data_IF_067989523652
#
_entry.id   IF_067989523652
#
_cell.length_a   1.000
_cell.length_b   1.000
_cell.length_c   1.000
_cell.angle_alpha   90.00
_cell.angle_beta   90.00
_cell.angle_gamma   90.00
#
_symmetry.space_group_name_H-M   'P 1'
#
loop_
_entity.id
_entity.type
_entity.pdbx_description
1 polymer ?
#
# COMPACT_ATOMS: atom_id res chain seq x y z
N UNK A 1 -3.12 -4.49 -10.63
CA UNK A 1 -4.04 -4.42 -10.06
C UNK A 1 -4.34 -2.99 -9.72
N UNK A 2 -3.54 -2.64 -8.62
CA UNK A 2 -2.98 -0.68 -8.34
C UNK A 2 -3.05 0.07 -9.88
N UNK A 3 -2.54 -0.28 -10.78
CA UNK A 3 -2.31 0.57 -12.22
C UNK A 3 -3.79 0.94 -12.43
N UNK A 4 -4.42 -0.46 -12.79
CA UNK A 4 -5.61 -0.82 -13.33
C UNK A 4 -6.84 -0.09 -12.69
N UNK A 5 -6.98 -0.32 -11.15
CA UNK A 5 -7.84 0.32 -10.14
C UNK A 5 -8.00 1.85 -10.29
N UNK A 6 -6.74 2.50 -10.50
CA UNK A 6 -6.08 3.63 -10.81
C UNK A 6 -6.54 4.14 -12.02
N UNK A 7 -6.66 3.57 -12.76
CA UNK A 7 -6.66 4.06 -14.66
C UNK A 7 -8.56 3.87 -14.30
N UNK A 8 -9.24 3.28 -13.89
CA UNK A 8 -10.33 3.00 -13.40
C UNK A 8 -10.85 4.47 -13.13
N UNK A 9 -10.24 5.04 -11.80
CA UNK A 9 -11.09 5.94 -10.98
C UNK A 9 -10.48 7.53 -11.77
N UNK A 10 -9.37 7.36 -12.69
CA UNK A 10 -8.60 8.86 -13.11
C UNK A 10 -9.97 9.08 -13.69
N UNK A 11 -10.85 8.49 -14.64
CA UNK A 11 -11.89 9.11 -15.35
C UNK A 11 -13.18 10.02 -14.50
N UNK A 12 -13.03 9.97 -12.82
CA UNK A 12 -14.09 10.87 -12.25
C UNK A 12 -13.19 12.32 -11.99
N UNK A 13 -13.99 13.23 -12.41
CA UNK A 13 -13.58 14.85 -12.17
C UNK A 13 -12.84 14.77 -10.54
N UNK A 14 -13.61 13.68 -9.54
CA UNK A 14 -13.01 13.86 -8.25
C UNK A 14 -11.15 13.62 -8.19
N UNK A 15 -10.82 12.36 -9.18
CA UNK A 15 -9.68 11.72 -9.16
C UNK A 15 -8.11 13.11 -8.78
N UNK A 16 -8.74 14.08 -9.58
CA UNK A 16 -7.61 15.13 -9.89
C UNK A 16 -7.67 15.82 -8.48
N UNK A 17 -8.79 16.04 -7.40
CA UNK A 17 -8.65 16.88 -6.27
C UNK A 17 -7.92 15.99 -4.90
N UNK A 18 -8.30 15.18 -4.90
CA UNK A 18 -8.21 13.89 -3.75
C UNK A 18 -6.90 12.42 -4.00
N UNK A 19 -6.35 12.22 -3.31
CA UNK A 19 -5.85 10.92 -2.89
C UNK A 19 -6.30 9.97 -2.10
N UNK A 20 -5.74 8.69 -2.14
CA UNK A 20 -5.85 7.96 -1.07
C UNK A 20 -4.36 7.22 -1.05
N UNK A 21 -3.83 7.31 0.21
CA UNK A 21 -2.92 5.27 0.06
C UNK A 21 -3.75 4.41 0.41
N UNK A 22 -2.96 3.20 -0.15
CA UNK A 22 -3.47 2.23 -0.38
C UNK A 22 -2.32 1.13 0.54
N UNK A 23 -2.68 -0.04 1.40
CA UNK A 23 -2.32 -0.95 1.56
C UNK A 23 -2.93 -2.55 1.53
N UNK A 24 -2.18 -3.31 0.73
CA UNK A 24 -3.35 -4.54 0.61
C UNK A 24 -2.50 -5.79 0.50
N UNK A 25 -3.25 -6.54 1.48
CA UNK A 25 -2.88 -8.11 1.93
C UNK A 25 -3.64 -8.98 1.20
N UNK A 26 -2.56 -9.88 0.39
CA UNK A 26 -3.15 -11.14 -0.41
C UNK A 26 -2.67 -12.56 0.61
N UNK A 27 -4.10 -12.94 1.00
CA UNK A 27 -3.49 -14.50 2.19
C UNK A 27 -4.08 -15.44 1.30
N UNK A 28 -2.93 -16.16 1.32
CA UNK A 28 -3.26 -17.77 1.07
C UNK A 28 -2.84 -18.91 2.12
N UNK A 29 -3.74 -19.88 1.66
CA UNK A 29 -3.01 -20.82 2.62
C UNK A 29 -1.47 -21.30 3.38
N UNK A 30 -0.64 -20.19 2.14
CA UNK A 30 1.05 -20.97 2.38
C UNK A 30 1.47 -19.62 2.30
N UNK A 31 0.82 -18.39 1.90
CA UNK A 31 1.98 -17.25 1.92
C UNK A 31 1.02 -16.26 2.18
N UNK A 32 2.08 -15.06 2.55
CA UNK A 32 1.32 -13.49 2.77
C UNK A 32 2.15 -12.71 2.03
N UNK A 33 0.97 -11.67 0.88
CA UNK A 33 1.59 -10.83 0.18
C UNK A 33 1.51 -9.25 0.32
N UNK A 34 1.93 -8.18 0.69
CA UNK A 34 1.85 -6.99 0.88
C UNK A 34 2.26 -6.48 -0.35
N UNK A 35 1.17 -5.43 -1.02
CA UNK A 35 1.68 -4.58 -1.64
C UNK A 35 1.13 -2.65 -0.78
N UNK A 36 1.81 -2.14 -0.87
CA UNK A 36 1.90 -0.55 -0.21
C UNK A 36 2.50 0.50 -1.47
N UNK A 37 1.43 1.41 -1.82
CA UNK A 37 1.15 2.64 -2.07
C UNK A 37 0.87 3.90 -1.25
N UNK A 38 1.93 4.12 -0.77
CA UNK A 38 1.85 6.34 -0.22
C UNK A 38 2.44 5.27 1.78
N UNK A 39 1.94 5.98 2.20
CA UNK A 39 2.64 5.83 3.81
C UNK A 39 1.46 4.98 4.84
N UNK A 40 0.35 4.46 4.71
CA UNK A 40 0.03 3.71 5.15
C UNK A 40 1.01 2.07 5.23
N UNK A 41 0.61 1.39 6.71
CA UNK A 41 1.58 0.18 7.20
C UNK A 41 0.71 -0.74 7.03
N UNK A 42 1.31 -1.92 7.08
CA UNK A 42 0.73 -3.46 6.87
C UNK A 42 2.04 -3.64 7.94
N UNK A 43 1.65 -4.63 9.35
CA UNK A 43 1.90 -5.50 10.36
C UNK A 43 1.77 -6.52 10.44
N UNK A 44 2.06 -7.37 10.89
CA UNK A 44 2.29 -9.28 11.26
C UNK A 44 2.22 -9.59 12.68
N UNK A 45 1.68 -9.62 13.69
CA UNK A 45 1.51 -9.72 14.96
C UNK A 45 2.19 -11.57 14.94
N UNK A 46 3.03 -11.74 15.46
CA UNK A 46 3.38 -13.16 15.56
C UNK A 46 4.25 -13.44 16.70
N UNK A 47 3.96 -14.05 18.21
CA UNK A 47 4.12 -15.09 19.37
C UNK A 47 4.44 -13.31 19.92
N UNK A 48 3.41 -12.37 19.51
CA UNK A 48 3.60 -11.16 20.92
C UNK A 48 4.54 -9.85 19.43
N UNK A 49 5.15 -10.20 19.07
CA UNK A 49 6.26 -9.41 18.33
C UNK A 49 5.42 -8.79 16.60
N UNK A 50 5.25 -7.62 16.50
CA UNK A 50 4.80 -7.09 15.59
C UNK A 50 6.15 -6.91 14.27
N UNK A 51 5.82 -7.58 13.10
CA UNK A 51 6.90 -7.55 12.40
C UNK A 51 6.41 -6.39 11.25
N UNK A 52 6.82 -5.29 10.80
CA UNK A 52 6.77 -4.51 9.97
C UNK A 52 6.67 -5.72 8.27
N UNK A 53 5.78 -5.42 7.50
CA UNK A 53 5.12 -5.67 6.33
C UNK A 53 5.48 -5.04 5.01
N UNK A 54 5.59 -3.93 5.13
CA UNK A 54 5.79 -2.53 4.65
C UNK A 54 6.29 -1.87 5.12
N UNK A 55 7.43 -0.94 3.94
CA UNK A 55 8.02 -0.08 3.89
C UNK A 55 6.81 1.44 3.87
N UNK A 56 6.70 2.68 4.72
CA UNK A 56 6.07 3.63 4.42
C UNK A 56 7.01 4.67 2.85
N UNK A 57 6.03 5.00 1.46
CA UNK A 57 6.56 5.47 0.91
C UNK A 57 6.84 6.92 1.39
N UNK A 58 7.33 7.66 1.52
CA UNK A 58 7.99 8.89 2.42
C UNK A 58 9.08 9.97 1.57
N UNK A 59 8.89 10.86 0.87
CA UNK A 59 9.59 12.07 0.14
C UNK A 59 10.81 12.24 0.82
N UNK A 60 11.03 12.04 2.24
CA UNK A 60 12.25 12.22 2.73
C UNK A 60 13.53 10.57 2.72
N UNK A 61 12.99 9.70 1.67
CA UNK A 61 13.41 8.72 1.18
C UNK A 61 14.23 8.47 -0.07
N UNK A 62 15.53 8.34 -0.11
CA UNK A 62 16.49 8.83 -1.54
C UNK A 62 15.95 7.94 -2.34
N UNK A 63 15.69 6.77 -1.90
CA UNK A 63 14.90 5.93 -3.07
C UNK A 63 13.65 6.44 -3.69
N UNK A 64 12.82 6.87 -3.05
CA UNK A 64 11.62 8.35 -3.64
C UNK A 64 11.71 9.48 -4.45
N UNK A 65 12.64 10.00 -4.73
CA UNK A 65 12.95 11.52 -5.19
C UNK A 65 13.40 11.05 -6.41
#
# INVERSE_FOLDING_TARGET
>A
AFLHTDAQLAASRAAHEVGTTAVVTLVTARHLWVGNCGDSRALLVREGEALALSFDHKATRLDEV
#
